data_IF_725145708206
#
_entry.id   IF_725145708206
#
_cell.length_a   1.000
_cell.length_b   1.000
_cell.length_c   1.000
_cell.angle_alpha   90.00
_cell.angle_beta   90.00
_cell.angle_gamma   90.00
#
_symmetry.space_group_name_H-M   'P 1'
#
loop_
_entity.id
_entity.type
_entity.pdbx_description
1 polymer ?
#
# COMPACT_ATOMS: atom_id res chain seq x y z
N UNK A 1 4.51 -15.03 2.55
CA UNK A 1 3.21 -15.62 2.99
C UNK A 1 2.84 -14.43 2.85
N UNK A 2 2.10 -13.76 1.34
CA UNK A 2 1.31 -12.66 1.42
C UNK A 2 -0.06 -12.44 1.28
N UNK A 3 -0.57 -11.76 2.48
CA UNK A 3 -1.66 -11.44 2.86
C UNK A 3 -2.10 -10.00 2.48
N UNK A 4 -3.90 -9.84 2.65
CA UNK A 4 -4.27 -8.29 2.31
C UNK A 4 -4.30 -7.83 3.03
N UNK A 5 -3.76 -6.93 3.64
CA UNK A 5 -3.75 -6.24 4.76
C UNK A 5 -4.43 -4.64 4.88
N UNK A 6 -5.34 -4.48 6.12
CA UNK A 6 -5.82 -2.75 5.46
C UNK A 6 -5.68 -1.93 5.95
N UNK A 7 -5.83 -0.54 5.50
CA UNK A 7 -5.02 0.72 6.18
C UNK A 7 -6.11 1.52 6.56
N UNK A 8 -6.86 1.37 7.31
CA UNK A 8 -8.04 1.70 8.06
C UNK A 8 -9.39 1.93 7.48
N UNK A 9 -10.03 1.37 8.69
CA UNK A 9 -11.79 1.23 8.30
C UNK A 9 -12.42 2.55 8.23
N UNK A 10 -13.18 2.89 7.01
CA UNK A 10 -13.89 3.94 6.91
C UNK A 10 -14.70 3.92 5.58
N UNK A 11 -14.51 2.77 4.53
CA UNK A 11 -15.52 2.67 3.19
C UNK A 11 -16.76 2.02 3.04
N UNK A 12 -17.71 2.88 3.20
CA UNK A 12 -18.96 1.48 3.28
C UNK A 12 -18.60 0.24 2.32
N UNK A 13 -19.35 -0.76 2.93
CA UNK A 13 -19.70 -1.82 2.03
C UNK A 13 -20.58 -1.55 0.96
N UNK A 14 -20.65 -2.21 -0.12
CA UNK A 14 -21.09 -2.80 -1.16
C UNK A 14 -20.60 -3.88 -1.21
N UNK A 15 -21.20 -5.10 -0.66
CA UNK A 15 -21.24 -6.82 -1.48
C UNK A 15 -22.15 -6.72 -2.04
N UNK A 16 -21.41 -6.52 -3.74
CA UNK A 16 -21.73 -7.17 -4.76
C UNK A 16 -21.58 -8.72 -4.79
N UNK A 17 -21.96 -9.57 -4.36
CA UNK A 17 -21.78 -11.49 -4.76
C UNK A 17 -22.04 -11.39 -6.01
N UNK A 18 -21.71 -10.87 -7.25
CA UNK A 18 -21.66 -11.07 -8.39
C UNK A 18 -22.16 -12.74 -8.96
N UNK A 19 -23.26 -13.60 -8.40
CA UNK A 19 -23.56 -14.65 -8.72
C UNK A 19 -23.81 -14.49 -10.87
N UNK A 20 -22.82 -14.70 -11.02
CA UNK A 20 -23.19 -15.17 -12.89
C UNK A 20 -23.54 -16.14 -13.50
N UNK A 21 -24.71 -16.16 -13.67
CA UNK A 21 -25.20 -17.33 -14.45
C UNK A 21 -24.94 -17.34 -15.88
N UNK A 22 -23.45 -18.16 -16.55
CA UNK A 22 -22.51 -18.44 -17.56
C UNK A 22 -21.76 -18.44 -18.02
N UNK A 23 -21.64 -19.45 -18.81
CA UNK A 23 -20.40 -20.37 -19.02
C UNK A 23 -19.10 -19.28 -19.85
N UNK A 24 -18.53 -18.85 -19.27
CA UNK A 24 -17.17 -17.95 -19.35
C UNK A 24 -15.75 -18.79 -18.34
N UNK A 25 -14.90 -18.69 -19.82
CA UNK A 25 -13.96 -19.27 -19.27
C UNK A 25 -13.29 -18.69 -17.82
N UNK A 26 -13.15 -18.76 -16.45
CA UNK A 26 -12.71 -18.34 -15.87
C UNK A 26 -11.33 -18.99 -15.37
N UNK A 27 -10.91 -18.68 -14.62
CA UNK A 27 -9.53 -19.03 -14.10
C UNK A 27 -9.90 -20.09 -12.74
N UNK A 28 -10.12 -21.18 -13.17
CA UNK A 28 -10.70 -22.48 -12.59
C UNK A 28 -10.07 -22.37 -10.58
N UNK A 29 -9.19 -22.10 -10.48
CA UNK A 29 -8.23 -21.78 -9.39
C UNK A 29 -9.03 -20.51 -8.62
N UNK A 30 -9.65 -20.96 -7.62
CA UNK A 30 -9.95 -19.93 -6.28
C UNK A 30 -8.18 -18.78 -5.55
N UNK A 31 -8.89 -18.23 -5.80
CA UNK A 31 -7.85 -17.35 -4.48
C UNK A 31 -7.36 -18.14 -3.26
N UNK A 32 -6.03 -18.87 -3.24
CA UNK A 32 -5.46 -19.28 -2.18
C UNK A 32 -4.84 -18.20 -0.68
N UNK A 33 -5.22 -17.57 -1.45
CA UNK A 33 -4.34 -16.16 -0.04
C UNK A 33 -5.79 -15.61 0.48
N UNK A 34 -5.90 -15.01 1.80
CA UNK A 34 -6.86 -14.85 2.58
C UNK A 34 -7.12 -13.27 2.37
N UNK A 35 -8.15 -12.64 2.01
CA UNK A 35 -8.04 -11.16 1.44
C UNK A 35 -8.13 -10.98 0.50
N UNK A 36 -8.09 -11.87 -0.80
CA UNK A 36 -7.87 -11.96 -2.30
C UNK A 36 -9.61 -12.43 -2.69
N UNK A 37 -9.84 -11.67 -3.52
CA UNK A 37 -11.19 -11.37 -4.26
C UNK A 37 -10.56 -12.19 -5.47
N UNK A 38 -11.37 -12.96 -6.16
CA UNK A 38 -11.19 -12.86 -7.76
C UNK A 38 -12.08 -12.48 -8.73
N UNK A 39 -11.61 -11.80 -9.53
CA UNK A 39 -12.26 -10.48 -10.18
C UNK A 39 -11.99 -10.91 -11.49
N UNK A 40 -12.39 -10.52 -12.89
CA UNK A 40 -12.66 -10.88 -14.23
C UNK A 40 -12.07 -9.13 -14.65
N UNK A 41 -12.04 -8.16 -13.80
CA UNK A 41 -11.97 -6.86 -13.94
C UNK A 41 -10.94 -5.84 -12.45
N UNK A 42 -9.76 -6.49 -12.59
CA UNK A 42 -9.31 -6.03 -11.38
C UNK A 42 -7.93 -5.11 -11.83
N UNK A 43 -6.97 -4.30 -11.18
CA UNK A 43 -6.43 -3.57 -11.86
C UNK A 43 -5.02 -3.88 -11.85
N UNK A 44 -4.42 -3.37 -13.08
CA UNK A 44 -2.87 -4.13 -13.41
C UNK A 44 -2.05 -3.61 -12.41
N UNK A 45 -2.16 -2.93 -11.14
CA UNK A 45 -0.94 -1.95 -10.57
C UNK A 45 -1.41 -2.22 -9.16
N UNK A 46 -2.10 -3.37 -8.41
CA UNK A 46 -2.26 -3.70 -7.09
C UNK A 46 -1.48 -3.07 -6.32
N UNK A 47 -2.52 -2.08 -5.36
CA UNK A 47 -1.44 -1.20 -4.61
C UNK A 47 -0.90 -1.91 -3.23
N UNK A 48 0.78 -1.64 -2.79
CA UNK A 48 1.66 -2.28 -1.97
C UNK A 48 1.81 -1.23 -1.00
N UNK A 49 2.59 -1.91 0.24
CA UNK A 49 3.35 -0.82 0.32
C UNK A 49 4.79 -0.05 -0.01
N UNK A 50 5.35 -0.54 -0.66
CA UNK A 50 5.77 -0.19 -1.77
C UNK A 50 5.39 1.09 -2.39
N UNK A 51 4.52 0.64 -2.75
CA UNK A 51 3.95 2.27 -4.19
C UNK A 51 2.66 2.83 -3.55
N UNK A 52 2.55 2.96 -2.25
CA UNK A 52 1.51 4.20 -1.43
C UNK A 52 1.26 4.84 -1.75
N UNK A 53 2.43 5.93 -2.24
CA UNK A 53 2.29 7.09 -2.40
C UNK A 53 2.85 7.40 -4.26
N UNK A 54 2.87 6.16 -4.42
CA UNK A 54 3.21 6.74 -6.04
C UNK A 54 1.99 7.12 -7.44
N UNK A 55 2.41 7.80 -8.09
CA UNK A 55 1.58 7.83 -8.93
C UNK A 55 1.84 7.01 -10.24
N UNK A 56 1.06 5.93 -9.84
CA UNK A 56 1.23 4.85 -10.97
C UNK A 56 0.54 5.32 -12.33
N UNK A 57 0.71 5.19 -13.19
CA UNK A 57 -0.25 5.00 -14.10
C UNK A 57 -0.38 3.61 -14.85
N UNK A 58 -1.48 3.46 -14.14
CA UNK A 58 -2.08 2.19 -14.34
C UNK A 58 -2.92 2.33 -16.01
N UNK A 59 -3.20 0.70 -16.52
CA UNK A 59 -3.81 0.46 -17.66
C UNK A 59 -5.59 0.33 -16.99
N UNK A 60 -6.12 0.87 -18.08
CA UNK A 60 -7.92 1.11 -18.03
C UNK A 60 -8.52 0.06 -18.33
N UNK A 61 -7.66 -0.89 -18.64
CA UNK A 61 -8.01 -2.00 -19.16
C UNK A 61 -8.22 -3.32 -17.67
N UNK A 62 -9.23 -3.85 -18.08
CA UNK A 62 -9.57 -4.77 -17.07
C UNK A 62 -8.60 -6.54 -16.84
N UNK A 63 -8.25 -6.38 -15.92
CA UNK A 63 -7.29 -7.75 -15.61
C UNK A 63 -7.85 -8.38 -15.03
N UNK A 64 -8.52 -10.02 -15.44
CA UNK A 64 -8.84 -10.77 -14.72
C UNK A 64 -7.45 -11.45 -13.76
N UNK A 65 -8.11 -11.91 -12.39
CA UNK A 65 -6.61 -12.33 -11.29
C UNK A 65 -7.77 -12.35 -10.05
N UNK A 66 -6.72 -12.64 -8.83
CA UNK A 66 -6.47 -12.35 -7.62
C UNK A 66 -6.46 -10.96 -7.47
N UNK A 67 -6.98 -10.72 -6.65
CA UNK A 67 -6.67 -9.09 -6.27
C UNK A 67 -7.25 -8.78 -4.77
N UNK A 68 -6.59 -8.02 -4.00
CA UNK A 68 -6.98 -7.25 -2.84
C UNK A 68 -8.09 -6.61 -2.90
N UNK A 69 -9.25 -6.88 -1.89
CA UNK A 69 -10.25 -5.79 -1.69
C UNK A 69 -9.74 -4.24 -1.64
N UNK A 70 -10.72 -3.34 -2.18
CA UNK A 70 -10.63 -2.05 -1.86
C UNK A 70 -9.83 -1.35 -0.41
N UNK A 71 -8.92 -0.87 -0.37
CA UNK A 71 -8.60 -0.90 1.39
C UNK A 71 -7.71 -1.71 1.58
N UNK A 72 -7.54 -2.50 0.71
CA UNK A 72 -6.28 -3.54 1.52
C UNK A 72 -4.98 -3.26 0.65
N UNK A 73 -3.93 -3.45 1.33
CA UNK A 73 -2.30 -3.80 0.26
C UNK A 73 -2.04 -4.70 0.37
N UNK A 74 -1.43 -5.42 -0.97
CA UNK A 74 -0.28 -6.81 -0.39
C UNK A 74 0.69 -6.17 0.46
N UNK A 75 0.39 -7.08 1.64
CA UNK A 75 2.03 -7.29 2.61
C UNK A 75 3.16 -7.78 1.82
N UNK A 76 3.64 -6.66 1.15
CA UNK A 76 5.14 -6.57 0.21
C UNK A 76 5.61 -5.55 1.69
N UNK A 77 7.01 -5.89 1.91
CA UNK A 77 8.03 -4.74 2.88
C UNK A 77 8.24 -4.39 1.33
N UNK A 78 8.35 -3.86 1.41
CA UNK A 78 8.96 -2.58 0.47
C UNK A 78 10.43 -2.36 0.77
N UNK A 79 11.03 -1.93 0.17
CA UNK A 79 12.88 -2.12 0.32
C UNK A 79 12.79 -1.56 1.49
N UNK A 80 12.00 -0.55 1.93
CA UNK A 80 12.41 0.67 3.10
C UNK A 80 11.14 1.28 3.97
N UNK A 81 9.58 0.35 3.75
CA UNK A 81 8.81 0.71 4.60
C UNK A 81 8.15 -1.00 4.71
N UNK A 82 7.46 -1.75 5.68
CA UNK A 82 6.76 -2.37 6.44
C UNK A 82 5.19 -2.42 6.75
N UNK A 83 4.58 -3.49 6.52
CA UNK A 83 2.65 -3.14 6.96
C UNK A 83 2.98 -3.55 8.31
N UNK A 84 2.14 -2.99 9.21
CA UNK A 84 1.77 -3.17 10.65
C UNK A 84 0.44 -3.19 11.32
N UNK A 85 -0.15 -3.69 11.75
CA UNK A 85 -1.84 -3.82 12.14
C UNK A 85 -1.22 -3.09 13.51
N UNK A 86 -0.57 -2.88 14.40
CA UNK A 86 0.34 -1.65 15.15
C UNK A 86 1.27 -1.19 15.39
N UNK A 87 0.66 0.29 14.47
CA UNK A 87 1.56 1.23 14.52
C UNK A 87 1.71 2.67 15.40
N UNK A 88 2.80 3.43 14.94
CA UNK A 88 2.53 4.96 15.88
C UNK A 88 1.49 5.97 15.27
N UNK A 89 0.80 6.71 16.08
CA UNK A 89 -0.60 7.61 15.64
C UNK A 89 0.29 8.41 14.76
N UNK A 90 1.46 8.57 15.35
CA UNK A 90 2.51 9.76 14.49
C UNK A 90 3.81 9.40 13.92
N UNK A 91 3.65 9.41 12.67
CA UNK A 91 4.68 8.87 12.00
C UNK A 91 5.71 9.61 11.73
N UNK A 92 7.17 9.64 11.51
CA UNK A 92 7.85 10.94 11.65
C UNK A 92 7.29 10.46 9.76
N UNK A 93 8.24 11.98 9.73
CA UNK A 93 7.79 12.84 8.13
C UNK A 93 8.60 13.57 7.91
N UNK A 94 9.47 13.83 6.73
CA UNK A 94 10.60 15.13 6.68
C UNK A 94 9.87 16.34 7.23
N UNK A 95 8.47 16.84 7.43
CA UNK A 95 7.90 17.92 8.29
C UNK A 95 8.09 18.13 9.56
N UNK A 96 8.00 16.97 10.37
CA UNK A 96 7.92 17.11 11.52
C UNK A 96 9.10 16.53 12.38
N UNK A 97 10.29 15.76 11.23
CA UNK A 97 11.65 15.15 11.86
C UNK A 97 12.21 15.52 13.66
N UNK A 98 12.11 16.73 13.66
CA UNK A 98 12.41 18.10 15.23
C UNK A 98 11.07 18.23 15.59
N UNK A 99 10.28 17.33 15.54
CA UNK A 99 8.84 18.19 16.46
C UNK A 99 8.55 16.55 17.43
N UNK A 100 9.16 17.00 18.65
CA UNK A 100 8.23 16.11 19.83
C UNK A 100 6.86 15.86 19.70
N UNK A 101 6.36 14.85 19.26
CA UNK A 101 4.80 14.94 18.87
C UNK A 101 4.49 13.99 20.09
N UNK A 102 3.42 14.48 20.90
CA UNK A 102 2.39 13.57 21.49
C UNK A 102 1.34 12.97 21.07
N UNK A 103 1.86 11.57 20.61
CA UNK A 103 1.02 10.51 20.04
C UNK A 103 0.32 9.92 21.05
N UNK A 104 -0.45 9.53 20.83
CA UNK A 104 -2.00 8.76 21.66
C UNK A 104 -1.14 7.04 21.26
N UNK A 105 -1.46 6.74 22.22
CA UNK A 105 -0.95 4.89 22.44
C UNK A 105 -1.64 4.22 21.69
N UNK A 106 -2.62 4.58 20.94
CA UNK A 106 -3.36 4.34 19.96
C UNK A 106 -2.65 3.44 18.97
N UNK A 107 -2.81 1.44 18.57
CA UNK A 107 -2.72 1.23 17.60
C UNK A 107 -2.89 1.75 16.14
N UNK A 108 -2.34 1.97 15.25
CA UNK A 108 -2.83 2.23 14.09
C UNK A 108 -2.53 1.27 12.81
N UNK A 109 -2.88 1.04 12.36
CA UNK A 109 -3.01 -0.02 11.23
C UNK A 109 -2.65 0.48 9.82
N UNK A 110 -0.94 0.14 9.13
CA UNK A 110 -0.73 1.13 7.92
C UNK A 110 0.56 0.65 7.91
N UNK A 111 0.96 1.24 6.46
CA UNK A 111 2.25 0.94 6.22
C UNK A 111 3.49 1.77 6.68
N UNK A 112 4.56 1.79 7.63
CA UNK A 112 5.29 2.18 8.32
C UNK A 112 6.83 2.55 7.87
N UNK A 113 7.43 3.72 7.70
CA UNK A 113 8.49 3.33 7.42
C UNK A 113 9.47 2.54 8.59
N UNK A 114 10.63 1.83 7.85
CA UNK A 114 11.16 1.57 8.54
C UNK A 114 11.97 1.83 9.72
N UNK A 115 12.41 1.55 10.84
CA UNK A 115 13.06 2.22 11.92
C UNK A 115 14.69 2.90 11.36
N UNK A 116 14.09 4.57 11.11
CA UNK A 116 15.17 5.36 11.47
C UNK A 116 14.95 6.26 9.77
N UNK A 117 14.22 5.43 9.30
CA UNK A 117 13.55 6.51 8.06
C UNK A 117 12.34 7.15 8.27
N UNK A 118 12.01 9.02 6.88
CA UNK A 118 10.96 9.36 7.16
C UNK A 118 10.17 9.60 6.38
N UNK A 119 8.74 9.48 6.19
CA UNK A 119 8.32 9.68 5.17
C UNK A 119 8.61 11.39 4.58
N UNK A 120 8.94 11.12 3.03
CA UNK A 120 9.27 12.69 1.82
C UNK A 120 7.53 12.86 1.85
N UNK A 121 7.73 14.43 1.23
CA UNK A 121 6.44 15.35 0.79
C UNK A 121 5.53 14.19 -0.61
N UNK A 122 6.23 13.58 -1.39
CA UNK A 122 6.13 12.12 -2.45
C UNK A 122 5.26 10.77 -1.08
N UNK A 123 5.21 10.65 -0.12
CA UNK A 123 4.87 9.75 0.44
C UNK A 123 6.16 8.70 0.46
N UNK A 124 7.24 8.79 -0.11
CA UNK A 124 8.54 7.89 0.11
C UNK A 124 9.14 7.48 1.57
N UNK A 125 9.23 6.45 1.49
CA UNK A 125 10.28 5.91 3.00
C UNK A 125 11.44 6.92 2.65
N UNK A 126 12.47 7.53 3.22
CA UNK A 126 13.89 7.89 3.00
C UNK A 126 14.46 8.08 4.09
N UNK A 127 15.76 8.02 3.79
CA UNK A 127 16.60 8.71 5.43
C UNK A 127 16.45 10.04 5.31
N UNK A 128 16.34 10.17 6.75
CA UNK A 128 16.63 12.10 6.96
C UNK A 128 16.86 12.38 6.36
N UNK A 129 18.56 12.24 6.42
CA UNK A 129 19.31 13.07 5.56
C UNK A 129 18.76 13.54 4.03
N UNK A 130 18.11 12.82 3.45
CA UNK A 130 17.27 12.84 1.80
C UNK A 130 16.45 13.73 1.63
N UNK A 131 15.55 14.20 3.03
CA UNK A 131 14.93 15.33 3.14
C UNK A 131 15.05 16.37 2.51
N UNK A 132 15.75 17.05 2.48
CA UNK A 132 16.13 18.58 2.17
C UNK A 132 17.11 18.93 0.40
N UNK A 133 16.90 17.58 0.16
CA UNK A 133 17.70 17.22 -1.36
C UNK A 133 16.61 17.37 -2.33
N UNK A 134 16.99 18.72 -3.01
CA UNK A 134 16.04 18.80 -3.97
C UNK A 134 16.55 17.45 -5.17
N UNK A 135 15.35 16.14 -5.60
CA UNK A 135 15.51 15.20 -5.99
C UNK A 135 16.11 16.03 -8.11
N UNK A 136 17.35 16.35 -7.57
CA UNK A 136 17.80 16.59 -8.77
C UNK A 136 18.26 14.98 -9.72
N UNK A 137 17.22 14.61 -10.72
CA UNK A 137 18.13 13.20 -11.15
C UNK A 137 19.66 13.58 -12.05
N UNK A 138 20.53 13.69 -11.18
CA UNK A 138 22.06 13.36 -11.21
C UNK A 138 23.37 13.59 -10.80
N UNK A 139 23.24 12.37 -9.64
CA UNK A 139 24.26 12.47 -8.79
C UNK A 139 25.19 10.95 -8.59
N UNK A 140 25.49 10.32 -10.20
CA UNK A 140 26.26 9.54 -10.46
C UNK A 140 26.94 10.00 -11.92
N UNK A 141 27.76 11.02 -11.64
CA UNK A 141 29.03 10.86 -11.89
C UNK A 141 30.38 11.29 -10.80
N UNK A 142 30.78 10.27 -10.82
CA UNK A 142 31.90 9.92 -10.50
C UNK A 142 32.93 9.08 -11.09
#
# INVERSE_FOLDING_TARGET
KYLCKGIVSGGQEYWGSVSFPGNGRFPSRPCNRPGELITNCGTSCPKTCANRGQRIMCTMRCVPGCFCQLGLVRDYEGPWEHYTDCGTSCPKTCANMGVEMMCTMQCVSGCFCLTGMVRNYQGICVLPALCNLPMHPNMFNF
#
